data_IF_844294241482
#
_entry.id   IF_844294241482
#
_cell.length_a   1.000
_cell.length_b   1.000
_cell.length_c   1.000
_cell.angle_alpha   90.00
_cell.angle_beta   90.00
_cell.angle_gamma   90.00
#
_symmetry.space_group_name_H-M   'P 1'
#
loop_
_entity.id
_entity.type
_entity.pdbx_description
1 polymer ?
#
# COMPACT_ATOMS: atom_id res chain seq x y z
N UNK A 1 -6.42 11.67 22.78
CA UNK A 1 -5.91 10.75 21.86
C UNK A 1 -4.38 12.11 21.17
N UNK A 2 -3.32 11.06 21.71
CA UNK A 2 -1.94 11.88 20.59
C UNK A 2 -1.47 11.41 19.38
N UNK A 3 -1.18 11.99 18.90
CA UNK A 3 -1.06 12.02 17.13
C UNK A 3 -0.57 10.39 16.63
N UNK A 4 0.16 9.46 17.46
CA UNK A 4 1.12 8.19 16.97
C UNK A 4 -0.74 7.52 17.25
N UNK A 5 -1.38 7.63 18.69
CA UNK A 5 -2.29 6.74 18.17
C UNK A 5 -3.46 7.01 17.27
N UNK A 6 -3.64 8.14 17.26
CA UNK A 6 -4.63 8.62 16.01
C UNK A 6 -4.11 7.89 14.55
N UNK A 7 -3.01 8.47 14.35
CA UNK A 7 -2.31 7.77 13.36
C UNK A 7 -2.34 6.06 13.23
N UNK A 8 -2.27 5.39 14.14
CA UNK A 8 -2.06 4.03 14.24
C UNK A 8 -3.78 3.61 13.57
N UNK A 9 -4.63 3.89 14.12
CA UNK A 9 -5.62 3.44 14.38
C UNK A 9 -6.06 4.18 13.10
N UNK A 10 -5.94 5.16 12.58
CA UNK A 10 -6.22 5.44 11.07
C UNK A 10 -5.36 4.53 9.92
N UNK A 11 -4.08 4.30 10.58
CA UNK A 11 -3.44 2.75 9.42
C UNK A 11 -4.33 1.46 9.64
N UNK A 12 -4.61 1.13 10.68
CA UNK A 12 -5.12 -0.32 11.42
C UNK A 12 -6.37 -0.32 10.37
N UNK A 13 -7.45 1.25 10.40
CA UNK A 13 -8.31 0.93 9.56
C UNK A 13 -7.87 1.06 8.21
N UNK A 14 -7.04 0.96 7.47
CA UNK A 14 -6.71 1.39 6.23
C UNK A 14 -6.76 -0.41 5.32
N UNK A 15 -6.46 -0.89 6.39
CA UNK A 15 -6.06 -2.59 5.91
C UNK A 15 -7.07 -3.54 6.53
N UNK A 16 -7.17 -3.92 8.38
CA UNK A 16 -7.68 -4.95 8.77
C UNK A 16 -8.55 -4.60 9.96
N UNK A 17 -8.76 -3.22 10.05
CA UNK A 17 -10.02 -2.53 11.16
C UNK A 17 -11.04 -2.18 10.47
N UNK A 18 -12.29 -2.07 10.93
CA UNK A 18 -13.08 -1.78 10.21
C UNK A 18 -13.88 -0.71 10.91
N UNK A 19 -13.78 0.50 10.37
CA UNK A 19 -14.22 1.85 10.78
C UNK A 19 -15.20 2.65 9.69
N UNK A 20 -15.24 3.60 9.45
CA UNK A 20 -15.88 3.99 8.32
C UNK A 20 -16.20 3.90 7.01
N UNK A 21 -14.81 3.20 6.72
CA UNK A 21 -14.95 2.01 5.42
C UNK A 21 -14.68 0.90 5.83
N UNK A 22 -14.51 0.01 4.38
CA UNK A 22 -14.52 -1.13 5.11
C UNK A 22 -12.90 -1.57 4.89
N UNK A 23 -12.16 -2.12 5.02
CA UNK A 23 -10.95 -2.21 5.66
C UNK A 23 -10.50 -3.27 4.23
N UNK A 24 -9.17 -2.71 3.54
CA UNK A 24 -8.65 -2.94 2.32
C UNK A 24 -8.65 -4.89 2.24
N UNK A 25 -7.94 -5.12 3.35
CA UNK A 25 -8.00 -6.98 3.01
C UNK A 25 -9.22 -7.64 2.74
N UNK A 26 -10.55 -6.93 3.29
CA UNK A 26 -11.81 -7.05 3.32
C UNK A 26 -12.49 -7.12 1.97
N UNK A 27 -11.84 -5.79 1.55
CA UNK A 27 -12.76 -5.37 -0.16
C UNK A 27 -12.28 -6.08 -0.87
N UNK A 28 -10.69 -6.42 -1.13
CA UNK A 28 -9.79 -7.72 -1.84
C UNK A 28 -10.06 -8.95 -1.62
N UNK A 29 -11.06 -9.36 -0.40
CA UNK A 29 -11.22 -10.68 -0.59
C UNK A 29 -12.33 -11.42 -1.47
N UNK A 30 -11.77 -12.57 -2.19
CA UNK A 30 -12.87 -13.17 -3.34
C UNK A 30 -13.12 -12.51 -4.42
N UNK A 31 -12.09 -11.54 -4.65
CA UNK A 31 -11.75 -10.87 -6.46
C UNK A 31 -11.02 -11.78 -6.96
N UNK A 32 -11.68 -11.80 -8.20
CA UNK A 32 -11.04 -12.76 -9.30
C UNK A 32 -10.21 -12.19 -10.06
N UNK A 33 -9.31 -13.09 -10.55
CA UNK A 33 -8.25 -12.42 -11.91
C UNK A 33 -8.75 -11.46 -12.34
N UNK A 34 -9.93 -11.89 -13.70
CA UNK A 34 -10.91 -10.97 -14.45
C UNK A 34 -11.54 -9.90 -13.71
N UNK A 35 -11.89 -10.01 -12.57
CA UNK A 35 -12.60 -8.17 -11.49
C UNK A 35 -11.02 -7.55 -11.32
N UNK A 36 -10.33 -8.30 -11.13
CA UNK A 36 -9.16 -7.43 -11.00
C UNK A 36 -8.14 -6.92 -12.01
N UNK A 37 -8.47 -7.15 -13.28
CA UNK A 37 -7.69 -6.45 -14.01
C UNK A 37 -8.63 -5.22 -14.91
N UNK A 38 -10.43 -6.10 -14.90
CA UNK A 38 -11.12 -5.49 -15.54
C UNK A 38 -11.14 -3.96 -15.18
N UNK A 39 -11.69 -2.90 -16.24
CA UNK A 39 -11.41 -1.88 -16.27
C UNK A 39 -12.68 -0.80 -16.43
N UNK A 40 -13.62 -0.20 -15.63
CA UNK A 40 -14.99 0.15 -15.63
C UNK A 40 -15.25 0.63 -16.74
N UNK A 41 -13.97 1.83 -17.03
CA UNK A 41 -14.26 2.80 -18.65
C UNK A 41 -12.51 3.02 -18.86
N UNK A 42 -13.11 3.46 -20.46
CA UNK A 42 -11.54 3.69 -20.85
C UNK A 42 -10.96 5.08 -20.22
N UNK A 43 -9.80 4.86 -20.07
CA UNK A 43 -8.69 5.61 -19.19
C UNK A 43 -8.69 5.40 -17.55
N UNK A 44 -9.92 4.20 -16.99
CA UNK A 44 -9.87 4.30 -15.85
C UNK A 44 -8.54 3.09 -15.30
N UNK A 45 -8.40 3.29 -14.30
CA UNK A 45 -7.55 2.06 -13.83
C UNK A 45 -7.94 0.72 -13.33
N UNK A 46 -7.35 -0.17 -13.18
CA UNK A 46 -8.46 -1.65 -12.75
C UNK A 46 -7.81 -1.49 -11.01
N UNK A 47 -8.78 -2.70 -10.52
CA UNK A 47 -8.64 -2.44 -8.89
C UNK A 47 -6.51 -3.24 -8.89
N UNK A 48 -6.14 -3.95 -9.38
CA UNK A 48 -4.80 -4.67 -9.52
C UNK A 48 -4.25 -3.16 -9.83
N UNK A 49 -4.08 -2.21 -10.31
CA UNK A 49 -3.53 -1.22 -11.23
C UNK A 49 -3.45 -0.29 -9.85
N UNK A 50 -4.55 -0.19 -9.62
CA UNK A 50 -4.57 0.68 -8.16
C UNK A 50 -3.70 0.06 -6.60
N UNK A 51 -3.93 -1.38 -6.64
CA UNK A 51 -3.03 -1.81 -5.86
C UNK A 51 -1.60 -1.73 -5.69
N UNK A 52 -1.44 -2.27 -6.94
CA UNK A 52 0.29 -1.54 -7.72
C UNK A 52 0.54 -0.64 -7.17
N UNK A 53 -0.08 0.33 -7.47
CA UNK A 53 -0.01 2.04 -7.24
C UNK A 53 0.18 2.23 -5.59
N UNK A 54 -0.74 1.63 -4.99
CA UNK A 54 -0.56 1.65 -3.24
C UNK A 54 0.66 1.20 -2.68
N UNK A 55 0.68 -0.22 -3.19
CA UNK A 55 1.70 -0.84 -3.00
C UNK A 55 2.97 -0.28 -3.32
N UNK A 56 3.84 0.31 -4.47
CA UNK A 56 5.03 1.06 -5.02
C UNK A 56 5.24 2.36 -3.80
N UNK A 57 4.23 3.04 -3.52
CA UNK A 57 4.50 4.11 -2.61
C UNK A 57 4.35 3.46 -1.07
N UNK A 58 4.02 2.69 -0.63
CA UNK A 58 4.24 2.03 0.66
C UNK A 58 5.58 1.80 0.62
N UNK A 59 5.93 1.03 -0.29
CA UNK A 59 7.64 0.63 -0.32
C UNK A 59 8.50 1.63 -0.41
N UNK A 60 8.15 2.58 -0.37
CA UNK A 60 8.96 3.70 -0.61
C UNK A 60 9.11 4.08 0.54
N UNK A 61 7.73 4.21 1.55
CA UNK A 61 7.84 4.93 2.75
C UNK A 61 8.63 3.34 3.38
N UNK A 62 8.57 2.61 3.67
CA UNK A 62 9.21 1.54 4.02
C UNK A 62 10.88 1.59 4.09
N UNK A 63 11.09 1.37 3.12
CA UNK A 63 12.44 1.46 2.62
C UNK A 63 13.37 2.53 2.98
N UNK A 64 12.52 3.56 3.20
CA UNK A 64 13.31 5.00 4.20
C UNK A 64 12.78 5.07 5.09
N UNK A 65 12.10 4.25 6.22
CA UNK A 65 11.83 4.42 7.66
C UNK A 65 13.25 3.07 7.85
N UNK A 66 13.63 2.60 6.58
CA UNK A 66 14.78 1.64 7.17
C UNK A 66 15.59 2.21 6.68
N UNK A 67 16.36 3.14 6.30
CA UNK A 67 17.46 4.08 5.69
C UNK A 67 17.52 3.08 4.49
N UNK A 68 16.94 2.16 3.60
CA UNK A 68 17.68 1.79 2.08
C UNK A 68 17.11 2.56 1.44
N UNK A 69 17.04 3.51 0.91
CA UNK A 69 17.25 4.31 -0.18
C UNK A 69 17.38 3.90 -1.43
N UNK A 70 18.33 4.10 -1.72
CA UNK A 70 19.27 3.19 -2.48
C UNK A 70 18.29 1.89 -3.55
N UNK A 71 17.34 1.23 -2.70
CA UNK A 71 16.55 0.23 -3.16
C UNK A 71 15.29 1.09 -3.39
N UNK A 72 14.72 1.91 -3.17
CA UNK A 72 13.37 2.50 -3.68
C UNK A 72 13.00 2.43 -5.03
N UNK A 73 11.63 2.01 -4.91
CA UNK A 73 11.27 1.33 -6.44
C UNK A 73 11.20 3.12 -7.05
N UNK A 74 11.71 2.86 -8.01
CA UNK A 74 11.86 4.04 -8.80
C UNK A 74 10.39 4.07 -10.35
N UNK A 75 10.14 5.59 -10.85
CA UNK A 75 8.91 5.66 -11.62
C UNK A 75 9.08 6.99 -12.20
N UNK A 76 9.15 6.90 -13.22
CA UNK A 76 9.15 8.07 -14.56
C UNK A 76 8.24 9.22 -13.98
N UNK A 77 6.75 8.95 -13.42
CA UNK A 77 5.84 9.81 -13.25
C UNK A 77 5.04 9.01 -12.23
N UNK A 78 3.71 9.85 -11.82
CA UNK A 78 2.66 8.81 -11.07
C UNK A 78 2.11 7.72 -11.91
N UNK A 79 1.70 7.96 -13.50
CA UNK A 79 1.54 7.45 -14.01
C UNK A 79 1.82 5.50 -14.52
N UNK A 80 3.23 5.90 -14.49
CA UNK A 80 4.31 4.56 -14.79
C UNK A 80 4.03 4.05 -13.05
N UNK A 81 3.20 3.95 -12.02
CA UNK A 81 3.17 3.01 -10.91
C UNK A 81 1.70 2.51 -11.05
N UNK A 82 1.01 2.35 -12.25
CA UNK A 82 0.13 1.75 -12.55
C UNK A 82 0.52 0.33 -12.82
N UNK A 83 1.50 -0.28 -13.16
CA UNK A 83 2.20 -1.35 -14.08
C UNK A 83 2.06 -2.59 -13.15
N UNK A 84 1.16 -3.28 -14.00
CA UNK A 84 0.86 -4.81 -13.59
C UNK A 84 2.05 -5.36 -13.78
N UNK A 85 2.41 -6.66 -13.14
CA UNK A 85 2.99 -7.75 -13.65
C UNK A 85 2.44 -8.81 -14.51
N UNK A 86 3.01 -9.65 -14.66
CA UNK A 86 2.38 -10.75 -15.77
C UNK A 86 0.89 -11.18 -14.96
N UNK A 87 -0.28 -10.95 -15.98
CA UNK A 87 -1.60 -11.42 -15.76
C UNK A 87 -1.75 -12.36 -15.10
N UNK A 88 -1.56 -13.08 -14.10
CA UNK A 88 -1.90 -14.23 -13.73
C UNK A 88 -2.51 -14.17 -12.03
N UNK A 89 -3.26 -15.42 -11.83
CA UNK A 89 -3.93 -15.41 -10.25
C UNK A 89 -2.80 -15.61 -9.20
N UNK A 90 -1.60 -16.28 -9.68
CA UNK A 90 -0.68 -16.31 -8.47
C UNK A 90 0.21 -14.86 -8.18
N UNK A 91 0.31 -14.16 -9.70
CA UNK A 91 0.77 -12.63 -9.25
C UNK A 91 -0.20 -11.89 -8.74
N UNK A 92 -1.44 -11.84 -9.21
CA UNK A 92 -2.57 -11.39 -8.05
C UNK A 92 -2.30 -11.66 -6.68
N UNK A 93 -2.67 -12.79 -6.35
CA UNK A 93 -2.46 -12.83 -4.95
C UNK A 93 -0.93 -12.44 -4.54
N UNK A 94 0.08 -12.43 -4.90
CA UNK A 94 1.03 -12.13 -4.43
C UNK A 94 1.14 -10.68 -4.17
N UNK A 95 0.77 -10.01 -5.39
CA UNK A 95 0.53 -8.48 -4.82
C UNK A 95 0.00 -8.19 -3.94
N UNK A 96 -1.27 -8.78 -3.50
CA UNK A 96 -2.09 -8.55 -2.49
C UNK A 96 -1.26 -8.73 -0.92
N UNK A 97 -0.44 -10.07 -1.38
CA UNK A 97 -0.09 -10.44 0.27
C UNK A 97 1.59 -9.26 0.54
N UNK A 98 1.71 -8.90 -0.41
CA UNK A 98 3.14 -8.19 -0.59
C UNK A 98 2.62 -6.77 0.11
N UNK A 99 1.45 -6.44 -0.43
CA UNK A 99 0.99 -5.55 0.30
C UNK A 99 0.29 -4.78 1.89
N UNK A 100 -0.29 -6.48 2.17
CA UNK A 100 -0.51 -6.51 3.26
C UNK A 100 0.81 -6.79 3.95
N UNK A 101 2.06 -7.57 3.61
CA UNK A 101 3.10 -7.32 4.17
C UNK A 101 3.67 -6.11 4.50
N UNK A 102 3.83 -5.12 3.59
CA UNK A 102 4.40 -4.25 3.55
C UNK A 102 3.90 -2.81 4.33
N UNK A 103 2.43 -2.94 4.80
CA UNK A 103 1.58 -2.02 5.38
C UNK A 103 1.55 -2.85 6.63
N UNK A 104 1.41 -4.07 7.16
CA UNK A 104 1.58 -4.37 8.36
C UNK A 104 3.19 -4.54 8.92
N UNK A 105 4.48 -4.27 8.53
CA UNK A 105 5.36 -3.86 8.55
C UNK A 105 5.67 -2.11 9.02
N UNK A 106 4.69 -1.41 8.48
CA UNK A 106 4.59 -0.31 8.80
C UNK A 106 4.49 0.37 10.01
N UNK A 107 3.02 -0.88 9.97
CA UNK A 107 2.58 -0.70 11.05
C UNK A 107 3.49 -0.64 12.39
N UNK A 108 4.36 -2.19 12.48
CA UNK A 108 4.85 -2.14 13.13
C UNK A 108 5.72 -1.26 13.83
N UNK A 109 6.68 -0.40 12.29
CA UNK A 109 7.54 0.84 12.47
C UNK A 109 7.18 1.69 13.34
N UNK A 110 5.82 2.14 12.85
CA UNK A 110 5.18 3.48 13.34
C UNK A 110 5.00 3.20 15.01
N UNK A 111 4.36 1.86 15.32
CA UNK A 111 4.57 1.73 16.93
C UNK A 111 5.32 2.35 17.42
N UNK A 112 6.83 1.89 16.97
CA UNK A 112 7.83 1.95 17.79
C UNK A 112 8.83 3.44 17.77
N UNK A 113 8.50 3.98 16.43
CA UNK A 113 9.05 5.49 16.10
C UNK A 113 8.79 6.29 16.93
N UNK A 114 9.62 7.43 17.28
CA UNK A 114 9.39 8.44 18.31
C UNK A 114 8.29 9.53 17.35
N UNK A 115 8.30 10.27 17.89
CA UNK A 115 7.54 11.67 17.31
C UNK A 115 8.68 12.63 16.05
N UNK A 116 9.75 12.54 16.57
CA UNK A 116 10.89 13.02 15.69
C UNK A 116 11.11 12.20 14.63
N UNK A 117 10.81 10.82 14.23
CA UNK A 117 11.32 9.73 13.26
C UNK A 117 9.60 10.18 12.17
N UNK A 118 8.83 10.28 12.62
CA UNK A 118 7.17 10.07 12.24
C UNK A 118 7.55 12.21 11.20
N UNK A 119 8.40 12.83 11.47
CA UNK A 119 8.20 14.17 10.74
C UNK A 119 10.09 13.85 9.53
N UNK A 120 10.40 13.00 9.49
CA UNK A 120 11.97 12.45 8.75
C UNK A 120 10.99 11.79 7.45
N UNK A 121 10.01 11.47 7.57
CA UNK A 121 9.13 11.14 6.18
C UNK A 121 8.89 12.40 5.44
N UNK A 122 8.78 13.57 5.57
CA UNK A 122 8.56 14.86 4.83
C UNK A 122 9.94 15.28 4.39
N UNK A 123 10.40 14.87 4.36
CA UNK A 123 12.19 15.48 3.64
C UNK A 123 12.23 14.64 2.43
N UNK A 124 11.63 15.23 1.23
CA UNK A 124 12.17 15.24 -0.16
C UNK A 124 12.77 16.16 -0.32
#
# INVERSE_FOLDING_TARGET
MDVRTLLLQQWASCLDKEDWFPPLEKVLENITLEQAIWKPVEGAHSIWELVCHLLFYEKRILLRFLGETANEPKAENNDATYRLPTETFQNWKETKQEYFSVHRELEKILAKSELEDLYSLYIC
#
